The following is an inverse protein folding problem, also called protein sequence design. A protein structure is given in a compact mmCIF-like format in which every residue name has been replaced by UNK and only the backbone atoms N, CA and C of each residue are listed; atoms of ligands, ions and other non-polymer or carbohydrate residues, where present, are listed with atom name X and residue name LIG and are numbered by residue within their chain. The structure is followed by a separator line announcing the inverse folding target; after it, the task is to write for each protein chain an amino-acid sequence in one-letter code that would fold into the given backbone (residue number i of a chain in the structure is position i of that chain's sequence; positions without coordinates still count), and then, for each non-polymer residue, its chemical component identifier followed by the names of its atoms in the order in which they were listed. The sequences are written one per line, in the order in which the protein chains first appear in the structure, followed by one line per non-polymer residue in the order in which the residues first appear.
data_IF_950371683494
#
_entry.id   IF_950371683494
#
_cell.length_a   1.000
_cell.length_b   1.000
_cell.length_c   1.000
_cell.angle_alpha   90.00
_cell.angle_beta   90.00
_cell.angle_gamma   90.00
#
_symmetry.space_group_name_H-M   'P 1'
#
loop_
_entity.id
_entity.type
_entity.pdbx_description
1 polymer ?
#
# COMPACT_ATOMS: atom_id res chain seq x y z
N UNK A 1 22.52 23.03 -31.45
CA UNK A 1 20.97 23.57 -31.34
C UNK A 1 20.16 22.50 -32.25
N UNK A 2 19.92 21.70 -31.74
CA UNK A 2 18.99 20.78 -32.23
C UNK A 2 18.26 19.81 -30.88
N UNK A 3 17.22 20.53 -30.48
CA UNK A 3 15.91 19.61 -29.52
C UNK A 3 15.03 18.91 -30.24
N UNK A 4 15.09 17.93 -30.77
CA UNK A 4 14.26 17.20 -30.49
C UNK A 4 12.92 17.31 -29.25
N UNK A 5 12.04 17.74 -29.30
CA UNK A 5 10.94 17.59 -28.38
C UNK A 5 10.65 16.11 -28.39
N UNK A 6 10.51 15.51 -27.24
CA UNK A 6 9.69 14.19 -27.65
C UNK A 6 8.34 14.04 -26.80
N UNK A 7 7.70 14.69 -27.36
CA UNK A 7 5.90 14.86 -27.04
C UNK A 7 5.19 13.46 -26.47
N UNK A 8 5.46 13.32 -24.83
CA UNK A 8 5.30 12.40 -23.57
C UNK A 8 3.75 12.68 -23.89
N UNK A 9 2.54 11.85 -24.35
CA UNK A 9 1.50 11.53 -25.00
C UNK A 9 1.05 11.51 -22.98
N UNK A 10 0.23 12.51 -22.91
CA UNK A 10 -0.53 12.56 -21.65
C UNK A 10 -1.33 11.74 -21.68
N UNK A 11 -1.37 10.38 -21.33
CA UNK A 11 -2.42 9.22 -21.27
C UNK A 11 -3.57 10.05 -19.86
N UNK A 12 -4.31 10.95 -19.83
CA UNK A 12 -5.45 10.84 -19.39
C UNK A 12 -6.89 9.33 -18.74
N UNK A 13 -6.66 9.09 -17.53
CA UNK A 13 -6.93 7.74 -17.91
C UNK A 13 -8.75 8.14 -17.88
N UNK A 14 -9.20 7.14 -18.60
CA UNK A 14 -11.27 8.03 -19.26
C UNK A 14 -11.56 8.18 -17.71
N UNK A 15 -12.47 8.95 -17.37
CA UNK A 15 -13.14 9.54 -15.90
C UNK A 15 -13.93 8.18 -15.78
N UNK A 16 -14.04 7.73 -14.56
CA UNK A 16 -15.44 6.97 -13.96
C UNK A 16 -16.33 7.46 -14.03
N UNK A 17 -17.47 6.76 -15.04
CA UNK A 17 -18.73 7.63 -14.90
C UNK A 17 -19.31 6.77 -14.00
N UNK A 18 -20.13 7.65 -12.55
CA UNK A 18 -20.95 6.93 -12.68
C UNK A 18 -22.84 6.47 -13.34
N UNK A 19 -23.09 4.86 -12.64
CA UNK A 19 -24.04 5.07 -13.09
C UNK A 19 -25.56 5.74 -12.46
N UNK A 20 -25.68 7.06 -12.88
CA UNK A 20 -27.02 7.74 -12.32
C UNK A 20 -27.62 7.47 -13.17
N UNK A 21 -28.42 6.74 -11.92
CA UNK A 21 -30.48 6.19 -11.95
C UNK A 21 -31.24 7.26 -12.48
N UNK A 22 -31.59 6.88 -13.87
CA UNK A 22 -32.72 8.00 -14.17
C UNK A 22 -33.54 7.00 -14.81
N UNK A 23 -34.83 5.90 -14.29
CA UNK A 23 -35.92 5.85 -14.94
C UNK A 23 -36.80 6.62 -15.33
N UNK A 24 -36.87 6.74 -17.08
CA UNK A 24 -38.31 6.82 -17.61
C UNK A 24 -38.12 5.90 -18.85
N UNK A 25 -39.36 5.59 -18.93
CA UNK A 25 -39.62 4.59 -19.84
C UNK A 25 -40.09 5.24 -20.81
N UNK A 26 -39.68 5.10 -21.76
CA UNK A 26 -40.16 4.62 -23.26
C UNK A 26 -39.55 4.77 -24.20
N UNK A 27 -38.70 3.52 -25.05
CA UNK A 27 -38.72 3.41 -26.62
C UNK A 27 -37.55 1.87 -26.59
N UNK A 28 -38.78 1.27 -27.13
CA UNK A 28 -38.10 0.15 -27.75
C UNK A 28 -36.77 0.23 -29.20
N UNK A 29 -35.46 0.46 -29.08
CA UNK A 29 -34.88 -0.03 -30.44
C UNK A 29 -33.54 -0.60 -29.97
N UNK A 30 -32.84 -1.58 -30.18
CA UNK A 30 -31.32 -1.76 -30.37
C UNK A 30 -30.34 -1.27 -28.91
N UNK A 31 -30.80 -2.05 -28.15
CA UNK A 31 -29.74 -2.63 -27.46
C UNK A 31 -28.56 -3.69 -28.15
N UNK A 32 -27.84 -3.56 -28.74
CA UNK A 32 -26.29 -4.41 -29.40
C UNK A 32 -25.69 -4.37 -27.89
N UNK A 33 -25.66 -5.60 -27.13
CA UNK A 33 -25.20 -5.98 -26.15
C UNK A 33 -23.96 -5.23 -25.83
N UNK A 34 -24.16 -4.10 -24.66
CA UNK A 34 -22.56 -3.67 -24.40
C UNK A 34 -22.06 -5.21 -23.01
N UNK A 35 -21.38 -5.83 -24.47
CA UNK A 35 -20.87 -6.45 -23.11
C UNK A 35 -19.44 -5.62 -22.46
N UNK A 36 -19.98 -5.75 -20.99
CA UNK A 36 -18.56 -4.96 -20.34
C UNK A 36 -17.58 -5.56 -20.80
N UNK A 37 -16.55 -5.02 -21.27
CA UNK A 37 -15.47 -5.63 -21.60
C UNK A 37 -14.68 -6.04 -20.81
N UNK A 38 -14.21 -7.55 -20.80
CA UNK A 38 -13.70 -8.08 -19.70
C UNK A 38 -12.64 -7.53 -19.25
N UNK A 39 -12.24 -7.55 -18.28
CA UNK A 39 -10.73 -6.70 -18.08
C UNK A 39 -9.50 -7.21 -18.71
N UNK A 40 -9.64 -8.51 -19.39
CA UNK A 40 -8.77 -9.45 -19.95
C UNK A 40 -9.01 -8.41 -21.20
N UNK A 41 -9.63 -8.11 -22.02
CA UNK A 41 -9.61 -7.05 -23.32
C UNK A 41 -9.48 -6.19 -22.98
N UNK A 42 -9.50 -5.28 -21.84
CA UNK A 42 -8.86 -4.13 -21.79
C UNK A 42 -7.29 -4.13 -21.56
N UNK A 43 -7.00 -4.89 -21.09
CA UNK A 43 -5.49 -5.85 -20.54
C UNK A 43 -5.03 -5.63 -22.22
N UNK A 44 -5.38 -6.83 -23.49
CA UNK A 44 -5.02 -6.77 -24.54
C UNK A 44 -4.51 -5.67 -25.12
N UNK A 45 -5.90 -4.82 -25.36
CA UNK A 45 -6.16 -3.86 -26.33
C UNK A 45 -5.35 -2.41 -25.62
N UNK A 46 -4.78 -2.24 -24.34
CA UNK A 46 -3.80 -1.56 -23.96
C UNK A 46 -2.16 -1.88 -24.10
N UNK A 47 -1.97 -3.21 -24.43
CA UNK A 47 -0.98 -3.73 -24.77
C UNK A 47 -0.10 -3.91 -26.26
N UNK A 48 -1.40 -4.00 -26.77
CA UNK A 48 -1.29 -3.62 -28.32
C UNK A 48 -0.88 -2.34 -28.63
N UNK A 49 -2.22 -1.26 -27.88
CA UNK A 49 -1.92 0.15 -27.90
C UNK A 49 -0.10 0.67 -27.21
N UNK A 50 0.66 -0.19 -26.41
CA UNK A 50 1.45 0.29 -25.98
C UNK A 50 2.95 -0.77 -26.56
N UNK A 51 2.45 -1.29 -27.49
CA UNK A 51 3.41 -2.19 -27.60
C UNK A 51 3.75 -2.94 -27.11
N UNK A 52 3.58 -3.82 -26.09
CA UNK A 52 3.96 -4.34 -24.62
C UNK A 52 3.81 -5.89 -25.15
N UNK A 53 4.63 -6.50 -24.78
CA UNK A 53 4.59 -8.57 -25.01
C UNK A 53 3.61 -8.68 -23.80
N UNK A 54 2.22 -9.06 -24.07
CA UNK A 54 1.35 -9.25 -22.92
C UNK A 54 2.03 -10.44 -21.60
N UNK A 55 1.55 -10.08 -20.65
CA UNK A 55 1.82 -11.23 -19.62
C UNK A 55 0.69 -12.24 -19.56
N UNK A 56 1.00 -13.11 -20.05
CA UNK A 56 -0.16 -14.37 -20.23
C UNK A 56 -0.41 -14.87 -18.98
N UNK A 57 0.36 -15.24 -17.83
CA UNK A 57 -0.28 -15.00 -16.32
C UNK A 57 -0.97 -14.24 -16.06
N UNK A 58 -0.97 -13.07 -16.02
CA UNK A 58 -1.63 -11.47 -15.73
C UNK A 58 -3.12 -12.10 -16.62
N UNK A 59 -3.31 -11.95 -17.87
CA UNK A 59 -4.31 -12.56 -18.92
C UNK A 59 -5.08 -13.76 -18.21
N UNK A 60 -4.43 -14.82 -18.17
CA UNK A 60 -5.19 -16.05 -17.48
C UNK A 60 -5.91 -15.63 -16.19
N UNK A 61 -5.37 -15.15 -15.43
CA UNK A 61 -5.89 -14.47 -13.96
C UNK A 61 -7.29 -13.91 -14.39
N UNK A 62 -7.15 -12.73 -15.15
CA UNK A 62 -8.43 -11.54 -15.75
C UNK A 62 -9.26 -12.58 -16.07
N UNK A 63 -9.34 -13.35 -16.93
CA UNK A 63 -10.21 -14.09 -17.65
C UNK A 63 -10.58 -15.64 -16.65
N UNK A 64 -10.12 -15.85 -15.89
CA UNK A 64 -10.01 -17.22 -15.23
C UNK A 64 -10.85 -16.37 -13.72
N UNK A 65 -11.34 -17.52 -13.08
CA UNK A 65 -12.43 -17.70 -11.73
C UNK A 65 -11.15 -17.46 -10.41
N UNK A 66 -9.71 -17.35 -11.11
CA UNK A 66 -8.89 -17.09 -10.01
C UNK A 66 -9.02 -15.99 -9.20
N UNK A 67 -9.35 -15.69 -7.67
CA UNK A 67 -9.24 -14.72 -6.90
C UNK A 67 -7.82 -13.24 -6.97
N UNK A 68 -7.04 -14.68 -7.08
CA UNK A 68 -5.14 -14.55 -6.88
C UNK A 68 -4.61 -14.24 -7.99
N UNK A 69 -3.79 -13.09 -7.92
CA UNK A 69 -2.75 -13.46 -8.69
C UNK A 69 -1.60 -12.44 -8.61
N UNK A 70 -0.61 -13.48 -8.74
CA UNK A 70 0.76 -13.23 -8.41
C UNK A 70 1.83 -12.99 -9.80
N UNK A 71 2.26 -12.40 -10.19
CA UNK A 71 3.50 -12.14 -11.38
C UNK A 71 4.43 -11.44 -10.73
N UNK A 72 5.38 -11.99 -9.53
CA UNK A 72 6.72 -11.36 -9.47
C UNK A 72 8.08 -11.60 -10.70
N UNK A 73 8.64 -10.56 -10.39
CA UNK A 73 10.10 -10.91 -11.77
C UNK A 73 9.72 -10.64 -13.14
N UNK A 74 8.54 -10.41 -13.58
CA UNK A 74 7.90 -9.98 -14.83
C UNK A 74 8.44 -8.83 -15.80
N UNK A 75 9.23 -8.07 -15.01
CA UNK A 75 9.87 -6.89 -15.41
C UNK A 75 8.85 -6.19 -16.65
N UNK A 76 7.27 -6.20 -15.61
CA UNK A 76 6.67 -5.01 -16.34
C UNK A 76 6.95 -3.87 -16.89
N UNK A 77 7.60 -3.14 -15.92
CA UNK A 77 7.82 -2.10 -16.00
C UNK A 77 6.90 -0.82 -15.69
N UNK A 78 7.31 0.14 -15.88
CA UNK A 78 5.83 1.70 -16.14
C UNK A 78 4.87 1.18 -17.07
N UNK A 79 5.37 1.01 -18.03
CA UNK A 79 4.59 0.97 -19.39
C UNK A 79 3.69 -0.56 -19.09
N UNK A 80 3.80 -1.22 -18.84
CA UNK A 80 3.27 -2.47 -18.44
C UNK A 80 2.64 -2.09 -17.19
N UNK A 81 2.81 -1.58 -16.34
CA UNK A 81 2.11 -0.95 -14.88
C UNK A 81 0.47 -0.32 -15.95
N UNK A 82 0.62 0.62 -16.75
CA UNK A 82 -0.12 0.71 -17.83
C UNK A 82 -1.43 0.46 -17.52
N UNK A 83 -1.17 -0.81 -18.46
CA UNK A 83 -2.18 -1.70 -19.02
C UNK A 83 -2.44 -2.45 -17.72
N UNK A 84 -1.68 -3.22 -16.62
CA UNK A 84 -2.14 -3.84 -15.48
C UNK A 84 -3.36 -3.03 -14.71
N UNK A 85 -3.18 -1.15 -15.03
CA UNK A 85 -3.74 -0.47 -13.96
C UNK A 85 -4.89 0.01 -14.60
N UNK A 86 -4.75 -0.60 -16.10
CA UNK A 86 -6.33 0.34 -17.14
C UNK A 86 -7.20 -1.59 -16.67
N UNK A 87 -6.33 -2.70 -16.81
CA UNK A 87 -7.10 -3.64 -16.47
C UNK A 87 -7.51 -4.02 -15.01
N UNK A 88 -7.21 -3.09 -14.22
CA UNK A 88 -7.80 -3.60 -12.86
C UNK A 88 -8.71 -2.33 -12.45
N UNK A 89 -8.31 -1.13 -13.52
CA UNK A 89 -10.00 -0.40 -13.41
C UNK A 89 -11.12 -0.87 -13.44
N UNK A 90 -11.09 -1.99 -14.46
CA UNK A 90 -12.96 -2.75 -15.31
C UNK A 90 -13.04 -3.79 -14.47
N UNK A 91 -11.44 -4.70 -13.74
CA UNK A 91 -11.57 -6.37 -12.81
C UNK A 91 -12.47 -6.29 -12.30
N UNK A 92 -13.73 -6.82 -12.26
CA UNK A 92 -14.39 -7.18 -10.95
C UNK A 92 -14.02 -8.78 -10.38
N UNK A 93 -13.09 -9.32 -10.85
CA UNK A 93 -12.91 -11.20 -9.91
C UNK A 93 -11.40 -10.69 -8.97
N UNK A 94 -10.22 -10.40 -9.49
CA UNK A 94 -9.43 -10.35 -8.50
C UNK A 94 -9.70 -9.47 -7.13
N UNK A 95 -9.16 -10.27 -6.06
CA UNK A 95 -8.73 -9.99 -5.00
C UNK A 95 -7.91 -9.52 -4.45
N UNK A 96 -6.73 -10.53 -4.60
CA UNK A 96 -5.54 -10.23 -4.48
C UNK A 96 -4.41 -10.71 -5.42
N UNK A 97 -3.59 -9.21 -5.40
CA UNK A 97 -2.80 -8.93 -6.47
C UNK A 97 -1.12 -8.73 -6.07
N UNK A 98 -0.14 -9.42 -6.65
CA UNK A 98 1.18 -9.38 -6.45
C UNK A 98 1.87 -8.99 -7.58
N UNK A 99 2.58 -7.66 -7.57
CA UNK A 99 3.13 -7.59 -8.59
C UNK A 99 4.51 -6.68 -8.20
N UNK A 100 5.05 -7.81 -7.57
CA UNK A 100 6.77 -7.50 -6.43
C UNK A 100 7.69 -7.52 -8.16
N UNK A 101 9.05 -6.87 -7.81
CA UNK A 101 10.32 -7.03 -8.46
C UNK A 101 9.53 -6.74 -9.90
N UNK A 102 8.99 -5.75 -10.81
CA UNK A 102 8.41 -5.38 -11.49
C UNK A 102 8.95 -4.33 -12.19
N UNK A 103 9.75 -3.41 -11.21
CA UNK A 103 10.29 -2.50 -11.73
C UNK A 103 9.61 -1.17 -11.54
N UNK A 104 8.26 -0.77 -11.45
CA UNK A 104 7.49 -0.08 -11.73
C UNK A 104 7.55 1.32 -11.29
N UNK A 105 8.12 1.83 -10.91
CA UNK A 105 9.13 3.44 -10.23
C UNK A 105 7.60 3.62 -9.99
N UNK A 106 8.18 5.06 -9.56
CA UNK A 106 6.73 5.72 -9.29
C UNK A 106 5.67 6.25 -10.12
N UNK A 107 6.19 6.33 -11.47
CA UNK A 107 5.16 6.23 -12.44
C UNK A 107 4.41 5.34 -12.40
N UNK A 108 4.77 4.27 -12.20
CA UNK A 108 3.70 3.13 -12.34
C UNK A 108 2.91 2.39 -10.97
N UNK A 109 3.90 3.40 -9.68
CA UNK A 109 2.59 3.32 -8.62
C UNK A 109 1.40 3.91 -8.83
N UNK A 110 1.56 5.26 -9.78
CA UNK A 110 0.67 6.33 -10.18
C UNK A 110 -0.45 5.70 -10.63
N UNK A 111 -0.28 4.51 -11.48
CA UNK A 111 -1.19 4.38 -12.24
C UNK A 111 -1.81 3.20 -11.19
N UNK A 112 -1.01 2.26 -10.59
CA UNK A 112 -2.01 1.46 -9.59
C UNK A 112 -2.65 2.22 -8.49
N UNK A 113 -2.47 3.30 -8.16
CA UNK A 113 -3.11 4.48 -7.56
C UNK A 113 -4.71 4.54 -8.01
N UNK A 114 -4.79 5.21 -8.83
CA UNK A 114 -5.43 5.52 -10.23
C UNK A 114 -6.17 4.16 -10.13
N UNK A 115 -5.92 3.15 -10.65
CA UNK A 115 -6.73 1.87 -10.63
C UNK A 115 -7.30 1.35 -9.01
N UNK A 116 -6.42 1.67 -7.98
CA UNK A 116 -7.26 1.47 -6.66
C UNK A 116 -8.36 2.60 -6.41
N UNK A 117 -8.65 3.73 -7.16
CA UNK A 117 -9.39 4.65 -6.97
C UNK A 117 -10.98 3.77 -7.57
N UNK A 118 -10.68 3.22 -8.81
CA UNK A 118 -12.44 2.63 -9.65
C UNK A 118 -12.48 1.28 -8.97
N UNK A 119 -11.69 0.01 -9.02
CA UNK A 119 -11.37 -1.28 -8.44
C UNK A 119 -12.02 -1.18 -7.14
N UNK A 120 -13.14 -2.07 -7.44
CA UNK A 120 -14.04 -2.22 -6.36
C UNK A 120 -13.70 -3.50 -5.41
N UNK A 121 -13.16 -4.26 -5.83
CA UNK A 121 -12.76 -5.51 -5.54
C UNK A 121 -11.74 -5.92 -4.91
N UNK A 122 -10.67 -5.18 -5.15
CA UNK A 122 -8.97 -5.51 -4.60
C UNK A 122 -9.41 -5.31 -3.18
N UNK A 123 -8.52 -6.47 -2.55
CA UNK A 123 -8.25 -6.53 -1.38
C UNK A 123 -7.04 -6.49 -0.43
N UNK A 124 -6.09 -7.55 -1.31
CA UNK A 124 -4.47 -7.00 -1.31
C UNK A 124 -3.98 -7.33 -2.16
N UNK A 125 -3.23 -6.06 -2.24
CA UNK A 125 -2.09 -5.50 -2.92
C UNK A 125 -0.92 -5.81 -2.40
N UNK A 126 0.44 -6.55 -3.39
CA UNK A 126 2.18 -6.21 -3.02
C UNK A 126 3.01 -5.51 -4.38
N UNK A 127 3.20 -4.85 -3.43
CA UNK A 127 3.94 -3.72 -4.60
C UNK A 127 5.68 -3.99 -4.47
N UNK A 128 6.11 -5.06 -3.71
CA UNK A 128 7.74 -4.81 -3.50
C UNK A 128 8.30 -5.11 -4.07
N UNK A 129 9.67 -4.71 -3.81
CA UNK A 129 10.81 -4.13 -4.39
C UNK A 129 10.43 -3.53 -6.16
N UNK A 130 9.87 -2.47 -5.75
CA UNK A 130 9.55 -2.12 -7.65
C UNK A 130 10.06 -0.79 -7.58
N UNK A 131 11.05 0.00 -7.00
CA UNK A 131 11.73 0.95 -6.84
C UNK A 131 10.13 2.39 -6.82
N UNK A 132 9.62 2.22 -5.93
CA UNK A 132 8.35 3.34 -5.87
C UNK A 132 9.15 4.47 -5.65
N UNK A 133 9.94 4.65 -4.74
CA UNK A 133 10.20 5.72 -4.22
C UNK A 133 9.26 6.51 -3.14
N UNK A 134 9.32 7.66 -2.37
CA UNK A 134 8.58 8.92 -1.78
C UNK A 134 7.81 9.53 -2.81
N UNK A 135 8.00 9.44 -3.81
CA UNK A 135 7.00 10.20 -5.25
C UNK A 135 6.16 9.41 -5.73
N UNK A 136 5.90 8.25 -5.77
CA UNK A 136 5.28 7.07 -5.51
C UNK A 136 4.48 7.09 -4.64
N UNK A 137 4.57 7.37 -3.22
CA UNK A 137 3.66 6.84 -2.12
C UNK A 137 2.44 8.15 -2.36
N UNK A 138 2.94 9.39 -2.57
CA UNK A 138 2.06 10.28 -2.86
C UNK A 138 0.93 9.81 -3.29
N UNK A 139 1.26 9.03 -4.59
CA UNK A 139 -0.14 8.64 -5.53
C UNK A 139 -0.61 7.44 -5.27
N UNK A 140 0.50 6.74 -4.29
CA UNK A 140 -0.70 5.45 -3.97
C UNK A 140 -1.16 6.01 -2.08
N UNK A 141 -1.05 7.52 -1.38
CA UNK A 141 -1.66 7.67 -0.55
C UNK A 141 -3.14 8.03 -0.64
N UNK A 142 -3.54 8.84 -2.06
CA UNK A 142 -4.80 9.33 -2.61
C UNK A 142 -5.30 7.84 -3.16
N UNK A 143 -4.75 6.83 -3.82
CA UNK A 143 -5.31 5.20 -4.43
C UNK A 143 -5.72 4.59 -3.14
N UNK A 144 -5.03 4.67 -2.09
CA UNK A 144 -5.74 4.21 -0.60
C UNK A 144 -6.91 4.74 -0.13
N UNK A 145 -6.89 6.12 0.21
CA UNK A 145 -7.49 6.53 0.61
C UNK A 145 -8.71 6.93 -0.07
N UNK A 146 -8.93 6.89 -1.58
CA UNK A 146 -10.09 6.70 -2.48
C UNK A 146 -10.45 5.09 -2.27
N UNK A 147 -10.08 4.34 -1.50
CA UNK A 147 -10.43 2.71 -1.50
C UNK A 147 -11.06 2.01 -0.72
N UNK A 148 -12.13 1.74 -0.76
CA UNK A 148 -12.79 1.22 0.50
C UNK A 148 -12.93 -0.28 1.30
N UNK A 149 -11.83 -0.84 -0.15
CA UNK A 149 -12.10 -2.68 -0.05
C UNK A 149 -10.46 -2.98 -0.04
N UNK A 150 -9.69 -2.17 -0.14
CA UNK A 150 -7.99 -2.45 0.47
C UNK A 150 -7.70 -2.70 1.91
N UNK A 151 -7.84 -4.05 1.90
CA UNK A 151 -7.62 -4.23 3.58
C UNK A 151 -5.62 -4.26 3.69
N UNK A 152 -4.88 -5.16 3.27
CA UNK A 152 -3.67 -5.06 3.21
C UNK A 152 -2.49 -4.74 1.63
N UNK A 153 -1.80 -4.32 2.25
CA UNK A 153 -0.97 -3.53 1.77
C UNK A 153 1.13 -3.35 2.02
N UNK A 154 1.65 -4.30 0.96
CA UNK A 154 3.15 -4.76 1.40
C UNK A 154 3.65 -3.68 0.04
N UNK A 155 4.21 -2.62 0.95
CA UNK A 155 5.60 -1.82 -0.20
C UNK A 155 7.10 -2.60 0.70
N UNK A 156 7.37 -3.93 0.96
CA UNK A 156 8.47 -3.66 1.05
C UNK A 156 9.92 -3.10 0.04
N UNK A 157 10.69 -3.20 0.66
CA UNK A 157 12.02 -2.97 -0.62
C UNK A 157 11.93 -2.20 -1.46
N UNK A 158 11.02 -0.86 -1.08
CA UNK A 158 10.72 0.22 -2.09
C UNK A 158 11.25 1.41 -2.02
N UNK A 159 12.43 1.87 -0.97
CA UNK A 159 12.88 2.72 -0.85
C UNK A 159 12.32 4.23 -0.60
N UNK A 160 11.22 3.81 0.38
CA UNK A 160 10.40 4.66 0.78
C UNK A 160 11.14 6.19 1.29
N UNK A 161 12.19 5.75 2.22
CA UNK A 161 12.62 6.55 3.38
C UNK A 161 11.59 7.24 4.50
N UNK A 162 11.98 8.08 5.05
CA UNK A 162 11.14 8.90 6.25
C UNK A 162 10.27 9.95 4.91
N UNK A 163 10.38 10.51 4.24
CA UNK A 163 9.76 11.23 3.29
C UNK A 163 8.35 10.36 2.50
N UNK A 164 8.90 9.05 2.30
CA UNK A 164 7.61 8.08 1.81
C UNK A 164 6.79 7.59 2.88
N UNK A 165 7.38 7.56 3.97
CA UNK A 165 6.18 7.45 4.58
C UNK A 165 5.03 8.69 5.33
N UNK A 166 6.47 9.76 5.39
CA UNK A 166 5.18 10.98 5.08
C UNK A 166 3.61 11.07 4.47
N UNK A 167 4.67 11.20 2.83
CA UNK A 167 3.78 10.62 2.08
C UNK A 167 2.62 10.17 2.28
N UNK A 168 2.76 8.60 2.67
CA UNK A 168 1.63 7.82 2.58
C UNK A 168 0.94 8.21 3.22
N UNK A 169 1.13 8.47 4.55
CA UNK A 169 0.02 8.88 5.74
C UNK A 169 -0.56 9.82 5.91
N UNK A 170 0.27 11.16 5.25
CA UNK A 170 -0.38 12.59 5.17
C UNK A 170 -1.97 12.46 4.93
N UNK A 171 -2.67 11.95 3.97
CA UNK A 171 -4.22 11.81 4.09
C UNK A 171 -4.91 11.22 5.35
N UNK A 172 -3.91 10.70 6.27
CA UNK A 172 -4.81 10.05 7.55
C UNK A 172 -4.60 11.45 8.79
N UNK A 173 -3.67 12.58 8.31
CA UNK A 173 -3.52 13.49 8.81
C UNK A 173 -4.39 14.46 8.99
N UNK A 174 -5.04 14.57 7.32
CA UNK A 174 -6.15 15.20 7.06
C UNK A 174 -7.61 14.70 7.36
N UNK A 175 -7.51 13.30 7.73
CA UNK A 175 -9.02 12.99 8.39
C UNK A 175 -9.68 12.01 6.85
N UNK A 176 -9.07 11.55 5.90
CA UNK A 176 -9.30 10.69 5.16
C UNK A 176 -9.59 9.16 5.89
N UNK A 177 -10.38 8.43 5.99
CA UNK A 177 -10.79 7.13 6.03
C UNK A 177 -9.70 6.01 5.57
N UNK A 178 -9.24 5.08 6.38
CA UNK A 178 -8.21 4.41 6.20
C UNK A 178 -8.74 3.20 6.73
N UNK A 179 -9.27 2.14 5.48
CA UNK A 179 -9.56 0.72 5.61
C UNK A 179 -8.70 -0.29 5.41
N UNK A 180 -7.61 0.26 5.77
CA UNK A 180 -6.17 -0.85 5.76
C UNK A 180 -5.97 -1.69 7.15
N UNK A 181 -6.23 -2.72 6.89
CA UNK A 181 -5.88 -3.86 8.32
C UNK A 181 -4.17 -4.22 8.38
N UNK A 182 -3.78 -4.24 7.66
CA UNK A 182 -2.17 -4.86 7.31
C UNK A 182 -1.26 -4.05 6.51
N UNK A 183 -0.52 -3.56 6.52
CA UNK A 183 0.50 -2.76 6.18
C UNK A 183 1.96 -3.14 6.32
N UNK A 184 3.08 -3.67 5.32
CA UNK A 184 3.97 -3.75 5.31
C UNK A 184 5.10 -2.67 4.85
N UNK A 185 6.12 -2.46 5.30
CA UNK A 185 6.79 -1.37 5.29
C UNK A 185 8.22 -1.62 5.48
N UNK A 186 8.73 -3.18 5.34
CA UNK A 186 10.17 -3.56 5.76
C UNK A 186 11.26 -3.01 4.95
N UNK A 187 11.92 -2.80 5.42
CA UNK A 187 13.44 -2.83 3.76
C UNK A 187 12.88 -1.65 3.52
N UNK A 188 12.77 -0.54 3.81
CA UNK A 188 11.78 0.95 3.23
C UNK A 188 13.53 2.12 3.95
N UNK A 189 14.29 1.69 4.66
CA UNK A 189 15.26 2.71 5.04
C UNK A 189 14.51 3.90 5.80
N UNK A 190 13.54 3.00 6.45
CA UNK A 190 12.54 4.04 7.84
C UNK A 190 13.69 4.62 8.70
N UNK A 191 13.93 5.98 9.18
CA UNK A 191 14.62 6.13 10.24
C UNK A 191 13.96 6.92 11.56
N UNK A 192 14.41 6.92 12.80
CA UNK A 192 13.72 7.59 13.61
C UNK A 192 12.89 8.19 13.39
N UNK A 193 12.64 9.35 12.60
CA UNK A 193 11.98 10.61 11.96
C UNK A 193 10.74 9.80 11.73
N UNK A 194 11.01 9.00 10.35
CA UNK A 194 9.81 8.22 9.66
C UNK A 194 9.05 7.68 10.82
N UNK A 195 9.83 7.21 11.87
CA UNK A 195 8.63 6.00 12.55
C UNK A 195 7.66 7.19 14.07
N UNK A 196 8.25 8.82 13.95
CA UNK A 196 7.55 10.13 14.51
C UNK A 196 6.53 10.01 13.58
N UNK A 197 6.65 10.32 12.80
CA UNK A 197 5.42 10.51 11.38
C UNK A 197 4.19 9.48 11.28
N UNK A 198 4.96 8.30 11.57
CA UNK A 198 3.75 6.93 12.09
C UNK A 198 2.87 7.10 13.14
N UNK A 199 3.49 7.09 13.97
CA UNK A 199 3.21 7.68 15.28
C UNK A 199 2.02 8.59 14.96
N UNK A 200 2.58 9.82 14.84
CA UNK A 200 2.26 10.95 14.70
C UNK A 200 0.60 10.89 13.59
N UNK A 201 0.43 10.19 12.53
CA UNK A 201 -0.28 10.13 11.75
C UNK A 201 -1.96 8.96 12.09
N UNK A 202 -1.23 8.43 13.01
CA UNK A 202 -2.09 7.30 14.01
C UNK A 202 -2.54 7.83 14.98
N UNK A 203 -2.08 8.44 15.68
CA UNK A 203 -2.48 9.00 16.96
C UNK A 203 -3.10 10.67 17.04
N UNK A 204 -3.17 11.00 16.04
CA UNK A 204 -3.83 12.74 15.37
C UNK A 204 -5.32 12.57 16.17
N UNK A 205 -5.85 12.78 16.96
CA UNK A 205 -6.95 12.56 17.64
C UNK A 205 -8.04 13.12 16.73
N UNK A 206 -7.70 14.79 15.61
CA UNK A 206 -8.62 15.09 15.52
C UNK A 206 -9.24 14.64 13.61
N UNK A 207 -9.12 13.70 13.17
CA UNK A 207 -9.29 12.97 12.13
C UNK A 207 -10.26 12.08 12.33
N UNK A 208 -11.70 11.67 11.88
CA UNK A 208 -13.03 11.10 12.33
C UNK A 208 -12.96 9.71 11.63
N UNK A 209 -11.96 9.44 10.88
CA UNK A 209 -12.17 7.88 10.45
C UNK A 209 -11.25 6.84 11.61
N UNK A 210 -11.80 5.71 11.39
CA UNK A 210 -11.33 4.36 12.01
C UNK A 210 -10.47 3.64 11.25
N UNK A 211 -9.16 3.87 11.61
CA UNK A 211 -8.26 3.12 11.46
C UNK A 211 -8.14 2.14 12.05
N UNK A 212 -7.88 0.85 11.32
CA UNK A 212 -7.62 -0.45 12.10
C UNK A 212 -7.01 -1.67 11.93
N UNK A 213 -5.89 -0.55 11.88
CA UNK A 213 -4.02 -1.53 11.52
C UNK A 213 -4.17 -2.45 12.65
N UNK A 214 -3.83 -3.60 12.26
CA UNK A 214 -4.02 -4.62 13.49
C UNK A 214 -2.71 -4.71 12.84
N UNK A 215 -1.78 -5.33 11.63
CA UNK A 215 -0.57 -5.77 11.61
C UNK A 215 0.07 -5.13 11.16
N UNK A 216 1.38 -4.38 11.43
CA UNK A 216 2.41 -3.49 11.37
C UNK A 216 3.88 -4.34 10.84
N UNK A 217 4.17 -4.45 9.32
CA UNK A 217 5.44 -4.47 9.44
C UNK A 217 6.48 -3.86 9.08
N UNK A 218 7.67 -3.37 10.14
CA UNK A 218 8.67 -2.43 9.74
C UNK A 218 10.24 -2.94 9.59
N UNK A 219 10.58 -4.59 9.72
CA UNK A 219 11.28 -5.24 9.59
C UNK A 219 12.16 -4.40 8.52
N UNK A 220 13.49 -4.90 8.91
CA UNK A 220 15.01 -4.47 8.05
C UNK A 220 14.91 -2.90 7.75
N UNK A 221 14.41 -2.07 8.86
CA UNK A 221 14.39 -0.35 8.78
C UNK A 221 15.56 -0.06 9.78
N UNK A 222 15.81 1.29 10.12
CA UNK A 222 16.84 1.99 10.41
C UNK A 222 16.58 2.95 11.94
N UNK A 223 15.71 2.16 12.49
CA UNK A 223 14.40 3.12 13.65
C UNK A 223 15.71 3.17 14.95
N UNK A 224 16.45 1.92 14.88
CA UNK A 224 17.56 2.56 16.20
C UNK A 224 16.83 2.27 17.63
N UNK A 225 17.05 2.79 18.65
CA UNK A 225 16.73 2.66 20.54
C UNK A 225 15.59 4.44 19.89
N UNK A 226 15.62 4.93 19.58
CA UNK A 226 15.36 6.69 19.62
C UNK A 226 13.95 6.19 18.74
N UNK A 227 13.66 5.81 17.36
CA UNK A 227 12.57 5.36 16.41
C UNK A 227 11.62 4.34 17.44
N UNK A 228 11.96 3.33 18.18
CA UNK A 228 11.04 2.30 18.41
C UNK A 228 10.96 2.75 20.52
N UNK A 229 11.54 3.61 20.85
CA UNK A 229 11.39 4.32 22.02
C UNK A 229 9.67 5.50 21.13
N UNK A 230 9.64 6.03 20.28
CA UNK A 230 8.91 6.91 19.63
C UNK A 230 7.50 5.98 19.50
N UNK A 231 7.83 4.63 18.65
CA UNK A 231 6.54 3.42 18.08
C UNK A 231 5.96 3.14 19.68
N UNK A 232 7.02 2.84 20.81
CA UNK A 232 6.51 2.45 21.74
C UNK A 232 5.34 3.53 22.64
N UNK A 233 5.81 4.85 22.60
CA UNK A 233 5.01 5.99 23.71
C UNK A 233 3.58 6.09 22.48
N UNK A 234 4.21 5.54 20.94
CA UNK A 234 2.68 6.30 20.13
C UNK A 234 1.92 5.16 20.30
N UNK A 235 2.50 4.31 19.44
CA UNK A 235 1.88 2.71 19.22
C UNK A 235 1.29 1.82 20.55
N UNK A 236 1.77 1.47 22.00
CA UNK A 236 2.11 0.72 22.54
C UNK A 236 1.11 1.81 23.79
N UNK A 237 0.76 3.07 23.95
CA UNK A 237 0.76 3.73 25.06
C UNK A 237 -0.90 3.55 24.88
N UNK A 238 -1.45 3.12 26.02
CA UNK A 238 -3.37 3.66 26.13
C UNK A 238 -3.02 4.77 26.39
N UNK A 239 -4.47 5.12 24.85
CA UNK A 239 -4.57 5.96 24.09
C UNK A 239 -6.00 6.04 24.70
N UNK A 240 -6.37 7.38 25.12
CA UNK A 240 -8.44 7.53 25.03
C UNK A 240 -8.73 7.24 24.13
N UNK A 241 -8.45 7.07 22.41
CA UNK A 241 -9.27 6.57 21.27
C UNK A 241 -7.91 6.03 20.78
N UNK A 242 -7.50 4.93 20.48
CA UNK A 242 -6.92 4.22 19.74
C UNK A 242 -7.63 4.16 18.24
N UNK A 243 -6.75 4.89 17.54
CA UNK A 243 -6.82 4.78 15.83
C UNK A 243 -6.34 3.46 15.50
N UNK A 244 -5.51 3.07 16.23
CA UNK A 244 -4.38 1.58 15.65
C UNK A 244 -4.63 0.73 17.06
N UNK A 245 -5.61 -0.11 16.56
CA UNK A 245 -5.61 -1.76 17.63
C UNK A 245 -4.13 -2.64 16.80
N UNK A 246 -2.94 -2.05 16.77
CA UNK A 246 -2.06 -3.36 16.55
C UNK A 246 -1.86 -4.39 17.75
N UNK A 247 -2.29 -5.55 16.89
CA UNK A 247 -2.24 -7.15 17.29
C UNK A 247 -0.65 -7.69 17.09
N UNK A 248 -0.15 -6.88 15.97
CA UNK A 248 1.19 -7.82 15.43
C UNK A 248 1.86 -7.07 14.67
N UNK A 249 3.22 -6.53 15.81
CA UNK A 249 3.85 -5.61 15.06
C UNK A 249 5.77 -6.08 14.96
N UNK A 250 6.31 -6.40 13.77
CA UNK A 250 7.39 -7.21 13.08
C UNK A 250 8.59 -5.77 13.46
N UNK A 251 9.67 -5.68 14.05
CA UNK A 251 10.57 -4.63 14.58
C UNK A 251 11.95 -5.28 14.13
N UNK A 252 11.61 -6.92 13.81
CA UNK A 252 13.61 -6.93 13.43
C UNK A 252 14.22 -6.44 13.00
N UNK A 253 15.46 -6.65 12.94
CA UNK A 253 16.40 -5.82 11.86
C UNK A 253 16.05 -4.10 12.32
N UNK A 254 16.04 -3.83 13.16
CA UNK A 254 16.19 -2.22 13.23
C UNK A 254 17.30 -1.65 14.31
N UNK A 255 18.22 -2.57 14.89
CA UNK A 255 19.48 -1.85 15.25
C UNK A 255 18.59 -1.19 16.62
N UNK A 256 17.58 -1.70 17.46
CA UNK A 256 16.69 -1.57 18.75
C UNK A 256 17.89 -1.09 20.06
N UNK A 257 18.64 -1.89 20.23
CA UNK A 257 19.87 -2.19 21.11
C UNK A 257 19.17 -2.02 22.47
N UNK A 258 19.58 -2.15 23.68
CA UNK A 258 19.46 -2.52 25.20
C UNK A 258 18.41 -1.41 25.64
N UNK A 259 18.60 -0.37 24.83
CA UNK A 259 18.02 1.31 25.43
C UNK A 259 16.66 1.27 24.87
N UNK A 260 16.39 0.54 23.43
CA UNK A 260 15.27 1.03 22.89
C UNK A 260 14.66 -0.36 23.12
N UNK A 261 15.16 -1.88 23.86
CA UNK A 261 14.33 -2.59 24.62
C UNK A 261 13.95 -2.36 25.73
N UNK A 262 14.49 -1.48 26.78
CA UNK A 262 13.65 -1.51 27.84
C UNK A 262 12.33 -0.53 27.48
N UNK A 263 12.61 0.85 26.73
CA UNK A 263 11.52 1.44 26.50
C UNK A 263 10.45 0.17 25.85
N UNK A 264 10.45 -0.51 24.74
CA UNK A 264 9.46 -1.58 25.03
C UNK A 264 8.83 -1.76 26.04
N UNK A 265 10.14 -2.48 26.86
CA UNK A 265 9.79 -3.37 28.08
C UNK A 265 8.57 -2.06 28.82
N UNK A 266 8.74 -1.25 29.26
CA UNK A 266 8.10 0.10 29.98
C UNK A 266 6.85 0.23 29.47
N UNK A 267 6.24 -0.01 28.35
CA UNK A 267 5.26 0.29 27.52
C UNK A 267 4.09 -1.03 27.38
N UNK A 268 4.96 -2.12 26.63
CA UNK A 268 4.20 -3.63 26.71
C UNK A 268 3.24 -4.09 27.84
N UNK A 269 3.51 -3.80 28.81
CA UNK A 269 2.49 -4.02 30.12
C UNK A 269 1.42 -3.41 29.98
N UNK A 270 1.01 -2.10 29.38
CA UNK A 270 0.20 -1.73 29.29
C UNK A 270 -0.60 -1.25 27.30
N UNK A 271 0.02 -2.20 26.79
CA UNK A 271 -0.22 -2.62 25.22
C UNK A 271 -1.38 -3.73 25.29
N UNK A 272 -2.65 -3.24 25.39
CA UNK A 272 -3.48 -4.37 25.73
C UNK A 272 -4.33 -5.10 24.15
N UNK A 273 -3.56 -4.70 22.96
CA UNK A 273 -4.13 -5.41 21.96
C UNK A 273 -2.96 -5.82 21.49
N UNK A 274 -1.71 -5.97 21.86
CA UNK A 274 -0.69 -6.51 21.04
C UNK A 274 -0.03 -7.76 21.52
N UNK A 275 -0.65 -8.94 20.31
CA UNK A 275 -0.51 -10.49 20.82
C UNK A 275 1.08 -10.78 20.22
N UNK A 276 1.58 -10.29 19.31
CA UNK A 276 2.54 -10.74 18.61
C UNK A 276 3.68 -9.81 18.52
N UNK A 277 5.39 -9.58 18.92
CA UNK A 277 6.47 -8.86 18.58
C UNK A 277 7.36 -9.45 18.15
N UNK A 278 7.82 -9.59 16.98
CA UNK A 278 9.18 -9.18 16.43
C UNK A 278 10.56 -8.91 16.50
N UNK A 279 10.90 -9.43 17.64
CA UNK A 279 12.43 -8.11 17.82
C UNK A 279 13.75 -8.99 17.31
N UNK A 280 13.78 -9.87 16.30
CA UNK A 280 15.03 -10.98 16.18
C UNK A 280 15.85 -9.90 15.24
N UNK A 281 17.00 -10.02 15.68
CA UNK A 281 18.37 -9.49 15.05
C UNK A 281 18.20 -7.86 15.42
N UNK A 282 18.39 -7.35 16.59
CA UNK A 282 18.10 -6.03 16.40
C UNK A 282 19.44 -5.58 17.59
N UNK A 283 20.22 -6.15 18.32
CA UNK A 283 21.43 -6.21 18.93
C UNK A 283 20.75 -5.91 20.56
N UNK A 284 19.70 -6.59 20.25
CA UNK A 284 19.69 -6.78 22.58
C UNK A 284 20.49 -7.50 22.82
N UNK A 285 20.90 -7.05 24.10
CA UNK A 285 21.83 -7.60 25.02
C UNK A 285 21.30 -8.12 26.02
N UNK A 286 22.19 -8.90 26.69
CA UNK A 286 21.43 -9.52 28.37
C UNK A 286 20.59 -8.22 28.95
N UNK A 287 20.80 -7.22 29.25
CA UNK A 287 20.24 -6.07 29.85
C UNK A 287 18.99 -5.67 29.42
N UNK A 288 18.92 -5.74 27.93
CA UNK A 288 17.65 -5.43 26.85
C UNK A 288 16.66 -6.91 27.55
N UNK A 289 17.35 -8.04 27.06
CA UNK A 289 16.55 -9.04 27.09
C UNK A 289 15.94 -8.94 28.81
N UNK A 290 16.43 -9.28 29.76
CA UNK A 290 16.47 -9.00 31.10
C UNK A 290 15.11 -7.97 31.59
N UNK A 291 14.95 -6.75 30.85
CA UNK A 291 14.14 -6.01 30.46
C UNK A 291 12.77 -6.36 30.40
N UNK A 292 12.96 -7.28 28.99
CA UNK A 292 11.66 -7.38 27.67
C UNK A 292 11.25 -8.67 28.71
N UNK A 293 12.31 -9.35 29.90
CA UNK A 293 11.60 -10.54 30.35
C UNK A 293 10.71 -9.86 31.68
N UNK A 294 11.34 -8.98 32.25
CA UNK A 294 10.52 -8.75 33.34
C UNK A 294 9.02 -7.96 32.93
#
# INVERSE_FOLDING_TARGET
PNRRKSETAMFTPRACSSPTSGFSSDDDQAHAGVQLATGAEEYMRTCSVLQITPCGRWHRALTGALAECAIPHYGIGPRGAVAVGASLNVNEVLLEVTLSDNRLGAEGAGVVASALLCNSTLRVLTLDQNAIGSEGCEALARGITGSSRLLALSLAANGLGDDGVRALLAPLCEGAPLSLRSLNLSENGITPVGARELVRALHDEAAEGSVLLQTLDLRWNQLGAVGTAALAHGLLAPTSAPRASIEELALSWNAIGDEGARHLAAVLPRAPTLRALWLENNGIGAPGALALAA
#
